data_IF_078647298740
#
_entry.id   IF_078647298740
#
_cell.length_a   1.000
_cell.length_b   1.000
_cell.length_c   1.000
_cell.angle_alpha   90.00
_cell.angle_beta   90.00
_cell.angle_gamma   90.00
#
_symmetry.space_group_name_H-M   'P 1'
#
loop_
_entity.id
_entity.type
_entity.pdbx_description
1 polymer ?
#
# COMPACT_ATOMS: atom_id res chain seq x y z
N UNK A 1 28.83 0.64 5.51
CA UNK A 1 27.89 -0.55 5.17
C UNK A 1 27.10 -0.50 4.35
N UNK A 2 27.83 -1.59 3.02
CA UNK A 2 26.32 -2.03 1.97
C UNK A 2 25.50 -2.32 2.39
N UNK A 3 23.87 -2.09 2.70
CA UNK A 3 22.85 -2.43 2.88
C UNK A 3 22.58 -3.78 1.74
N UNK A 4 22.02 -4.92 2.13
CA UNK A 4 22.17 -6.22 1.64
C UNK A 4 20.91 -5.58 0.45
N UNK A 5 21.42 -6.34 -0.81
CA UNK A 5 20.69 -6.22 -2.18
C UNK A 5 19.23 -6.65 -1.77
N UNK A 6 18.84 -7.59 -1.62
CA UNK A 6 17.86 -8.50 -1.26
C UNK A 6 16.99 -7.43 -0.17
N UNK A 7 17.67 -6.86 1.45
CA UNK A 7 16.83 -5.57 2.11
C UNK A 7 16.38 -4.85 1.08
N UNK A 8 17.52 -4.20 0.25
CA UNK A 8 17.32 -2.56 -0.64
C UNK A 8 15.84 -3.03 -1.68
N UNK A 9 15.93 -4.28 -2.15
CA UNK A 9 14.88 -4.61 -3.19
C UNK A 9 13.49 -4.73 -2.40
N UNK A 10 13.45 -5.22 -1.29
CA UNK A 10 12.08 -5.51 -0.66
C UNK A 10 11.53 -3.87 0.21
N UNK A 11 12.51 -3.21 0.38
CA UNK A 11 12.43 -1.68 0.65
C UNK A 11 11.75 -0.60 -0.75
N UNK A 12 12.53 -0.99 -1.62
CA UNK A 12 11.78 -0.37 -2.53
C UNK A 12 10.27 -0.55 -3.03
N UNK A 13 10.50 -1.93 -2.67
CA UNK A 13 8.84 -2.60 -3.34
C UNK A 13 8.16 -2.06 -2.64
N UNK A 14 7.97 -2.19 -0.89
CA UNK A 14 7.46 -1.84 -0.06
C UNK A 14 6.57 -0.47 -0.29
N UNK A 15 8.04 0.67 -0.65
CA UNK A 15 7.75 1.75 -0.84
C UNK A 15 6.84 2.38 -1.62
N UNK A 16 6.81 1.62 -2.99
CA UNK A 16 6.32 1.16 -4.11
C UNK A 16 4.49 0.91 -3.83
N UNK A 17 4.17 0.01 -3.27
CA UNK A 17 3.28 -0.30 -2.52
C UNK A 17 2.28 0.48 -1.90
N UNK A 18 2.98 1.54 -1.21
CA UNK A 18 2.80 2.49 0.00
C UNK A 18 2.48 3.36 -1.18
N UNK A 19 3.17 4.19 -1.98
CA UNK A 19 2.70 5.47 -2.87
C UNK A 19 1.06 4.52 -3.62
N UNK A 20 1.39 3.57 -3.72
CA UNK A 20 -0.18 3.00 -4.94
C UNK A 20 -1.21 2.95 -3.87
N UNK A 21 -1.14 2.54 -2.67
CA UNK A 21 -2.21 2.92 -1.11
C UNK A 21 -2.66 4.11 -1.11
N UNK A 22 -1.79 5.16 -1.06
CA UNK A 22 -2.00 6.63 -0.89
C UNK A 22 -2.90 7.68 -1.78
N UNK A 23 -2.61 6.82 -3.88
CA UNK A 23 -3.27 7.10 -4.82
C UNK A 23 -4.94 6.55 -4.40
N UNK A 24 -5.23 5.50 -4.10
CA UNK A 24 -6.33 5.03 -3.62
C UNK A 24 -7.18 5.49 -2.65
N UNK A 25 -6.49 5.98 -2.14
CA UNK A 25 -6.65 6.75 -0.65
C UNK A 25 -7.16 8.12 -1.07
N UNK A 26 -6.40 8.92 -2.11
CA UNK A 26 -6.84 9.95 -2.70
C UNK A 26 -7.67 10.29 -3.90
N UNK A 27 -8.17 8.90 -4.28
CA UNK A 27 -8.95 8.69 -5.51
C UNK A 27 -10.56 8.59 -4.43
N UNK A 28 -10.23 7.80 -3.18
CA UNK A 28 -11.63 8.21 -2.27
C UNK A 28 -11.92 9.24 -1.72
N UNK A 29 -11.09 10.17 -1.34
CA UNK A 29 -11.34 11.29 -0.97
C UNK A 29 -12.58 12.42 -1.78
N UNK A 30 -11.42 11.87 -3.38
CA UNK A 30 -11.99 12.49 -4.33
C UNK A 30 -13.19 12.30 -4.40
N UNK A 31 -13.81 11.39 -4.90
CA UNK A 31 -14.98 10.65 -5.05
C UNK A 31 -15.86 10.89 -3.68
N UNK A 32 -15.71 11.22 -2.78
CA UNK A 32 -16.29 12.03 -1.55
C UNK A 32 -16.21 13.15 -1.48
N UNK A 33 -15.86 14.02 -2.04
CA UNK A 33 -15.95 15.51 -2.48
C UNK A 33 -16.67 15.69 -3.75
N UNK A 34 -17.02 14.72 -4.71
CA UNK A 34 -17.39 14.80 -5.80
C UNK A 34 -18.82 14.38 -5.42
N UNK A 35 -19.26 14.16 -4.56
CA UNK A 35 -20.37 13.15 -4.11
C UNK A 35 -21.03 14.40 -2.87
N UNK A 36 -20.30 14.97 -2.10
CA UNK A 36 -20.95 16.55 -1.30
C UNK A 36 -20.97 17.48 -2.36
N UNK A 37 -20.67 17.94 -3.59
CA UNK A 37 -20.73 18.29 -4.44
C UNK A 37 -21.95 18.54 -5.66
N UNK A 38 -22.24 17.33 -5.14
CA UNK A 38 -23.87 16.23 -5.87
C UNK A 38 -23.42 15.77 -7.51
N UNK A 39 -22.18 15.75 -7.62
CA UNK A 39 -21.49 15.41 -8.85
C UNK A 39 -21.45 13.76 -9.47
N UNK A 40 -21.90 12.67 -8.00
CA UNK A 40 -22.01 11.48 -8.17
C UNK A 40 -22.83 11.32 -6.78
N UNK A 41 -23.61 10.42 -7.07
CA UNK A 41 -24.72 9.90 -6.39
C UNK A 41 -24.24 9.00 -5.03
N UNK A 42 -24.65 9.16 -4.39
CA UNK A 42 -24.16 7.93 -2.76
C UNK A 42 -23.83 6.86 -2.83
N UNK A 43 -24.63 6.05 -4.12
CA UNK A 43 -24.67 5.08 -4.41
C UNK A 43 -23.33 4.78 -5.24
N UNK A 44 -23.05 5.43 -6.21
CA UNK A 44 -21.48 5.90 -7.24
C UNK A 44 -20.68 5.90 -5.86
N UNK A 45 -20.77 6.50 -5.42
CA UNK A 45 -19.77 6.52 -4.03
C UNK A 45 -19.35 5.69 -3.14
N UNK A 46 -20.41 4.81 -2.88
CA UNK A 46 -20.34 3.67 -2.15
C UNK A 46 -19.80 2.69 -2.82
N UNK A 47 -19.83 2.11 -4.22
CA UNK A 47 -18.83 1.53 -5.31
C UNK A 47 -17.66 2.04 -5.29
N UNK A 48 -17.63 3.01 -5.39
CA UNK A 48 -15.88 3.27 -5.46
C UNK A 48 -15.41 2.87 -3.78
N UNK A 49 -15.82 3.22 -2.81
CA UNK A 49 -15.69 3.12 -1.52
C UNK A 49 -15.08 1.75 -1.93
N UNK A 50 -16.09 0.68 -1.97
CA UNK A 50 -15.89 -0.52 -1.63
C UNK A 50 -14.92 -1.34 -2.67
N UNK A 51 -14.48 -0.34 -3.95
CA UNK A 51 -13.47 -1.02 -4.72
C UNK A 51 -11.87 -0.90 -4.37
N UNK A 52 -11.86 0.60 -4.23
CA UNK A 52 -10.53 0.86 -3.21
C UNK A 52 -10.37 0.15 -2.05
N UNK A 53 -11.23 0.65 -1.02
CA UNK A 53 -11.04 -0.21 0.20
C UNK A 53 -10.55 -1.92 -0.15
N UNK A 54 -11.22 -2.77 -0.89
CA UNK A 54 -11.03 -3.51 -1.20
C UNK A 54 -9.36 -4.11 -2.05
N UNK A 55 -9.29 -3.00 -2.73
CA UNK A 55 -7.36 -3.05 -3.31
C UNK A 55 -6.47 -2.59 -2.40
N UNK A 56 -6.87 -1.17 -1.56
CA UNK A 56 -6.08 -1.15 -0.67
C UNK A 56 -5.84 -2.51 0.13
N UNK A 57 -6.74 -2.92 0.96
CA UNK A 57 -6.43 -4.13 1.92
C UNK A 57 -5.69 -5.56 1.23
N UNK A 58 -5.84 -5.55 -0.56
CA UNK A 58 -4.78 -6.49 -0.60
C UNK A 58 -3.55 -5.83 -1.26
N UNK A 59 -3.18 -4.60 -1.35
CA UNK A 59 -1.99 -3.70 -0.88
C UNK A 59 -0.91 -3.93 0.37
N UNK A 60 -1.77 -3.51 1.37
CA UNK A 60 -1.97 -3.85 3.00
C UNK A 60 -1.24 -5.29 2.97
N UNK A 61 -1.78 -5.97 2.57
CA UNK A 61 -1.48 -7.53 3.09
C UNK A 61 0.39 -7.64 2.23
N UNK A 62 -0.09 -7.27 0.86
CA UNK A 62 1.20 -7.52 0.09
C UNK A 62 2.48 -6.69 0.65
N UNK A 63 2.28 -5.73 0.87
CA UNK A 63 3.66 -5.12 2.30
C UNK A 63 3.90 -6.05 3.21
N UNK A 64 2.82 -6.25 3.87
CA UNK A 64 3.22 -7.00 5.22
C UNK A 64 3.59 -8.66 4.94
N UNK A 65 3.67 -9.25 4.08
CA UNK A 65 4.93 -9.88 3.42
C UNK A 65 5.62 -9.56 3.03
N UNK A 66 6.03 -8.79 2.44
CA UNK A 66 7.39 -8.56 1.99
C UNK A 66 8.09 -7.39 2.95
N UNK A 67 7.52 -7.28 4.07
CA UNK A 67 8.25 -6.53 5.34
C UNK A 67 8.67 -8.06 6.35
N UNK A 68 7.76 -8.53 6.50
CA UNK A 68 8.03 -9.76 7.25
C UNK A 68 9.17 -10.60 6.35
N UNK A 69 9.48 -10.59 4.85
CA UNK A 69 10.53 -11.54 4.72
C UNK A 69 11.85 -10.32 4.46
N UNK A 70 11.49 -8.69 4.62
CA UNK A 70 12.55 -7.83 4.93
C UNK A 70 13.35 -8.17 5.92
N UNK A 71 12.60 -8.26 7.28
CA UNK A 71 12.74 -8.58 8.84
C UNK A 71 13.33 -10.02 8.79
N UNK A 72 13.05 -11.03 8.13
CA UNK A 72 13.94 -12.18 8.08
C UNK A 72 15.18 -11.95 7.51
N UNK A 73 15.22 -11.34 6.58
CA UNK A 73 16.37 -11.21 5.55
C UNK A 73 18.02 -10.22 6.82
N UNK A 74 17.21 -8.93 7.20
CA UNK A 74 17.96 -8.65 8.38
C UNK A 74 18.39 -9.52 9.28
N UNK A 75 17.77 -10.21 9.95
CA UNK A 75 17.84 -11.26 10.88
C UNK A 75 18.68 -11.98 10.64
N UNK A 76 18.64 -12.67 9.45
CA UNK A 76 19.41 -13.42 8.46
C UNK A 76 21.32 -12.72 8.88
N UNK A 77 20.92 -11.37 8.14
CA UNK A 77 22.19 -10.56 7.99
C UNK A 77 23.05 -10.68 9.27
N UNK A 78 22.30 -10.45 10.40
CA UNK A 78 22.82 -9.89 11.80
C UNK A 78 23.51 -11.17 12.35
N UNK A 79 22.75 -12.47 11.87
CA UNK A 79 22.97 -13.67 12.75
C UNK A 79 24.49 -13.99 11.82
N UNK A 80 24.99 -13.54 10.86
CA UNK A 80 25.94 -13.51 9.94
C UNK A 80 27.40 -13.17 10.18
N UNK A 81 27.02 -11.75 11.15
CA UNK A 81 28.40 -11.08 11.40
C UNK A 81 28.82 -11.63 12.56
#
# INVERSE_FOLDING_TARGET
MVQNRKIRKLTAQIKKLEKKIEKYEEKLERAKELMEQGKITKAQYQKAKMEYSERIRGLRGAIHRKEKARLYAERELKEKR
#
